data_IF_766943278369
#
_entry.id   IF_766943278369
#
_cell.length_a   1.000
_cell.length_b   1.000
_cell.length_c   1.000
_cell.angle_alpha   90.00
_cell.angle_beta   90.00
_cell.angle_gamma   90.00
#
_symmetry.space_group_name_H-M   'P 1'
#
loop_
_entity.id
_entity.type
_entity.pdbx_description
1 polymer ?
#
# COMPACT_ATOMS: atom_id res chain seq x y z
N UNK A 1 -18.59 -6.91 1.12
CA UNK A 1 -17.39 -6.88 2.27
C UNK A 1 -16.92 -5.26 2.17
N UNK A 2 -16.71 -4.51 3.14
CA UNK A 2 -15.91 -3.47 3.16
C UNK A 2 -14.79 -3.80 4.33
N UNK A 3 -13.59 -3.58 3.31
CA UNK A 3 -12.41 -3.53 4.16
C UNK A 3 -11.94 -2.11 4.97
N UNK A 4 -11.91 -1.66 5.97
CA UNK A 4 -11.31 -0.59 6.35
C UNK A 4 -9.54 -0.49 6.26
N UNK A 5 -9.36 0.51 5.93
CA UNK A 5 -7.74 0.55 6.01
C UNK A 5 -7.38 1.96 6.73
N UNK A 6 -6.25 2.26 7.34
CA UNK A 6 -5.63 4.10 7.78
C UNK A 6 -5.20 4.49 6.86
N UNK A 7 -4.70 4.13 6.24
CA UNK A 7 -3.70 4.61 5.12
C UNK A 7 -4.10 3.26 3.84
N UNK A 8 -4.11 4.44 2.84
CA UNK A 8 -4.37 4.13 1.08
C UNK A 8 -2.88 4.63 0.19
N UNK A 9 -2.20 3.81 0.07
CA UNK A 9 -0.90 3.96 -0.81
C UNK A 9 -1.11 3.29 -2.51
N UNK A 10 -1.31 4.54 -3.22
CA UNK A 10 -1.20 3.73 -4.65
C UNK A 10 -0.36 4.40 -5.30
N UNK A 11 0.64 2.82 -5.98
CA UNK A 11 1.61 2.86 -6.52
C UNK A 11 2.67 2.01 -5.65
N UNK A 12 2.92 1.44 -6.64
CA UNK A 12 4.02 0.03 -6.07
C UNK A 12 5.97 0.45 -6.51
N UNK A 13 6.14 1.21 -6.54
CA UNK A 13 7.30 2.32 -6.67
C UNK A 13 8.27 2.06 -5.69
N UNK A 14 9.94 2.43 -5.44
CA UNK A 14 9.96 2.62 -3.63
C UNK A 14 9.79 3.78 -3.14
N UNK A 15 9.13 5.10 -3.64
CA UNK A 15 8.77 5.85 -3.10
C UNK A 15 7.21 5.17 -2.34
N UNK A 16 6.30 4.42 -2.63
CA UNK A 16 5.10 4.19 -2.34
C UNK A 16 5.53 3.29 -1.16
N UNK A 17 6.30 1.90 -1.60
CA UNK A 17 6.79 0.68 -0.65
C UNK A 17 7.41 1.63 0.17
N UNK A 18 8.36 2.44 0.77
CA UNK A 18 8.95 3.56 1.62
C UNK A 18 7.41 4.26 2.60
N UNK A 19 6.39 4.65 1.97
CA UNK A 19 5.64 4.98 2.55
C UNK A 19 4.68 4.35 3.41
N UNK A 20 4.35 3.32 2.92
CA UNK A 20 3.77 2.09 3.17
C UNK A 20 4.32 1.34 4.38
N UNK A 21 5.72 1.18 4.15
CA UNK A 21 6.35 0.52 5.44
C UNK A 21 6.19 1.50 6.42
N UNK A 22 6.95 2.91 6.48
CA UNK A 22 6.70 3.76 7.32
C UNK A 22 5.22 3.93 8.26
N UNK A 23 4.23 4.07 7.79
CA UNK A 23 2.88 3.72 7.70
C UNK A 23 2.56 2.77 8.28
N UNK A 24 2.66 1.56 8.09
CA UNK A 24 3.30 0.02 8.52
C UNK A 24 3.76 -0.03 10.38
N UNK A 25 5.05 0.61 10.68
CA UNK A 25 5.85 0.45 11.73
C UNK A 25 5.14 1.43 12.51
N UNK A 26 4.66 2.36 12.62
CA UNK A 26 3.64 3.15 12.89
C UNK A 26 2.46 2.65 13.84
N UNK A 27 1.89 1.43 13.10
CA UNK A 27 0.90 0.84 13.51
C UNK A 27 -0.60 0.89 12.80
N UNK A 28 -0.23 1.45 11.32
CA UNK A 28 -1.42 1.71 10.90
C UNK A 28 -1.59 0.43 9.93
N UNK A 29 -3.30 0.11 9.50
CA UNK A 29 -3.40 -0.61 8.72
C UNK A 29 -3.52 0.31 7.15
N UNK A 30 -2.34 -0.51 6.84
CA UNK A 30 -2.31 -0.18 5.39
C UNK A 30 -2.76 -1.24 3.94
N UNK A 31 -3.20 -0.31 2.87
CA UNK A 31 -3.27 -1.25 1.74
C UNK A 31 -2.62 -0.21 0.49
N UNK A 32 -1.90 -1.11 -0.43
CA UNK A 32 -1.38 -0.80 -1.48
C UNK A 32 -1.68 -0.94 -2.86
N UNK A 33 -2.19 -0.09 -3.62
CA UNK A 33 -2.97 -0.62 -5.18
C UNK A 33 -2.14 0.02 -6.23
N UNK A 34 -1.66 -1.17 -6.83
CA UNK A 34 -1.00 -0.71 -7.92
C UNK A 34 -1.99 -1.32 -9.03
N UNK A 35 -1.69 -0.76 -10.57
CA UNK A 35 -2.29 -0.83 -11.58
C UNK A 35 -2.15 -1.96 -12.51
N UNK A 36 -0.29 -2.05 -12.40
CA UNK A 36 -0.16 -3.28 -13.34
C UNK A 36 -1.07 -4.46 -13.04
N UNK A 37 -1.24 -5.64 -13.62
CA UNK A 37 -1.77 -7.05 -13.31
C UNK A 37 -0.61 -7.08 -12.41
N UNK A 38 -0.83 -8.66 -11.73
CA UNK A 38 -0.18 -9.62 -10.94
C UNK A 38 0.75 -9.96 -12.15
N UNK A 39 1.10 -10.86 -13.41
CA UNK A 39 1.89 -10.71 -13.85
C UNK A 39 3.05 -9.80 -14.30
N UNK A 40 3.11 -8.62 -14.04
CA UNK A 40 4.16 -7.93 -14.04
C UNK A 40 4.63 -6.45 -13.13
N UNK A 41 4.08 -6.90 -12.36
CA UNK A 41 4.74 -6.33 -10.76
C UNK A 41 6.00 -5.84 -10.86
#
# INVERSE_FOLDING_TARGET
MKRKFDVVVVGAGNAALCAALAAREGGASVAVLEVAPEDRA
#
